data_IF_036713899755
#
_entry.id   IF_036713899755
#
_cell.length_a   1.000
_cell.length_b   1.000
_cell.length_c   1.000
_cell.angle_alpha   90.00
_cell.angle_beta   90.00
_cell.angle_gamma   90.00
#
_symmetry.space_group_name_H-M   'P 1'
#
loop_
_entity.id
_entity.type
_entity.pdbx_description
1 polymer ?
#
# COMPACT_ATOMS: atom_id res chain seq x y z
N UNK A 1 8.41 3.85 -5.06
CA UNK A 1 9.79 4.67 -5.23
C UNK A 1 11.07 3.49 -5.78
N UNK A 2 11.46 3.52 -6.40
CA UNK A 2 12.95 2.64 -6.80
C UNK A 2 13.78 3.01 -6.54
N UNK A 3 14.92 2.00 -5.74
CA UNK A 3 16.53 2.53 -5.83
C UNK A 3 16.74 1.42 -6.25
N UNK A 4 18.40 1.47 -6.64
CA UNK A 4 19.48 0.37 -7.40
C UNK A 4 20.60 0.79 -6.82
N UNK A 5 21.40 0.09 -6.16
CA UNK A 5 22.86 0.25 -5.44
C UNK A 5 23.76 -0.92 -5.94
N UNK A 6 24.63 -0.60 -6.80
CA UNK A 6 25.62 -1.55 -7.47
C UNK A 6 27.10 -1.33 -6.40
N UNK A 7 26.96 -2.44 -5.16
CA UNK A 7 27.82 -2.73 -3.99
C UNK A 7 29.57 -3.11 -5.38
N UNK A 8 29.68 -3.78 -6.39
CA UNK A 8 30.29 -4.13 -7.02
C UNK A 8 29.93 -4.35 -8.17
N UNK A 9 30.85 -4.97 -9.52
CA UNK A 9 30.73 -4.94 -10.82
C UNK A 9 29.92 -6.23 -10.80
N UNK A 10 29.81 -6.85 -9.90
CA UNK A 10 29.14 -8.38 -9.90
C UNK A 10 27.95 -8.34 -8.65
N UNK A 11 27.61 -7.35 -7.51
CA UNK A 11 26.77 -7.55 -6.78
C UNK A 11 26.28 -6.35 -6.60
N UNK A 12 24.55 -6.19 -6.92
CA UNK A 12 23.63 -5.12 -7.21
C UNK A 12 22.38 -5.47 -6.06
N UNK A 13 21.91 -4.73 -5.61
CA UNK A 13 20.56 -4.64 -4.89
C UNK A 13 19.38 -3.61 -5.10
N UNK A 14 18.60 -4.23 -5.51
CA UNK A 14 17.17 -3.18 -6.03
C UNK A 14 16.06 -3.38 -4.98
N UNK A 15 15.75 -2.01 -4.84
CA UNK A 15 14.76 -1.69 -3.96
C UNK A 15 13.64 -1.45 -4.13
N UNK A 16 11.97 -1.87 -4.27
CA UNK A 16 11.06 -0.69 -4.27
C UNK A 16 10.39 -0.65 -3.12
N UNK A 17 9.78 0.23 -2.78
CA UNK A 17 9.21 0.82 -1.78
C UNK A 17 7.77 1.73 -2.19
N UNK A 18 6.90 1.30 -1.76
CA UNK A 18 5.31 2.24 -2.11
C UNK A 18 4.97 2.18 -0.51
N UNK A 19 4.94 3.14 -0.03
CA UNK A 19 4.15 3.47 1.19
C UNK A 19 2.77 4.29 0.60
N UNK A 20 1.63 4.11 1.24
CA UNK A 20 0.22 4.71 0.50
C UNK A 20 -0.26 4.50 1.89
N UNK A 21 -1.10 5.85 2.21
CA UNK A 21 -2.12 6.46 2.86
C UNK A 21 -3.09 7.25 2.41
N UNK A 22 -4.73 6.75 2.77
CA UNK A 22 -5.75 7.47 2.52
C UNK A 22 -7.14 7.64 3.17
N UNK A 23 -6.77 8.56 4.08
CA UNK A 23 -8.23 8.71 4.93
C UNK A 23 -9.24 10.15 4.78
N UNK A 24 -10.85 9.96 5.38
CA UNK A 24 -11.46 11.20 5.41
C UNK A 24 -12.58 10.83 5.89
N UNK A 25 -13.03 11.76 6.99
CA UNK A 25 -14.76 12.14 7.41
C UNK A 25 -15.07 12.35 5.61
N UNK A 26 -16.28 11.68 5.64
CA UNK A 26 -17.21 11.92 4.92
C UNK A 26 -18.29 12.94 5.52
N UNK A 27 -18.83 14.35 4.49
CA UNK A 27 -19.68 15.51 4.31
C UNK A 27 -20.27 15.34 3.54
N UNK A 28 -22.36 15.58 4.17
CA UNK A 28 -23.18 15.98 3.45
C UNK A 28 -23.90 14.96 2.68
N UNK A 29 -23.73 14.13 3.27
CA UNK A 29 -24.11 12.75 3.17
C UNK A 29 -25.63 12.83 2.89
N UNK A 30 -25.94 12.08 1.58
CA UNK A 30 -27.36 11.94 1.41
C UNK A 30 -28.13 10.49 0.61
N UNK A 31 -29.29 11.01 0.34
CA UNK A 31 -30.26 9.33 0.01
C UNK A 31 -30.60 9.70 -0.86
N UNK A 32 -31.32 8.76 -1.52
CA UNK A 32 -32.06 8.78 -3.12
C UNK A 32 -33.48 10.06 -2.25
N UNK A 33 -33.90 10.67 -3.01
CA UNK A 33 -35.53 11.13 -2.53
C UNK A 33 -36.74 10.57 -3.01
N UNK A 34 -38.11 10.46 -2.83
CA UNK A 34 -38.81 9.80 -3.12
C UNK A 34 -39.25 10.29 -4.93
N UNK A 35 -38.19 11.15 -5.35
CA UNK A 35 -38.28 11.06 -6.82
C UNK A 35 -37.18 11.09 -7.33
N UNK A 36 -36.50 10.10 -7.62
CA UNK A 36 -34.99 10.06 -8.20
C UNK A 36 -34.42 9.93 -9.57
N UNK A 37 -35.55 10.81 -10.35
CA UNK A 37 -35.61 11.15 -12.14
C UNK A 37 -35.83 12.39 -11.89
N UNK A 38 -36.12 13.13 -10.73
CA UNK A 38 -36.88 14.55 -10.82
C UNK A 38 -35.50 15.27 -12.38
N UNK A 39 -36.20 16.33 -13.04
CA UNK A 39 -35.82 16.84 -14.23
C UNK A 39 -34.50 17.81 -13.26
N UNK A 40 -34.40 18.17 -11.91
CA UNK A 40 -32.77 18.70 -11.68
C UNK A 40 -32.67 17.99 -10.58
N UNK A 41 -31.40 17.95 -10.32
CA UNK A 41 -30.18 17.13 -9.96
C UNK A 41 -30.43 17.10 -8.10
N UNK A 42 -30.66 18.80 -7.90
CA UNK A 42 -30.84 18.84 -6.19
C UNK A 42 -31.77 18.00 -5.74
N UNK A 43 -32.66 18.26 -6.50
CA UNK A 43 -34.01 17.45 -5.93
C UNK A 43 -34.39 15.67 -5.46
N UNK A 44 -33.07 15.33 -6.58
CA UNK A 44 -33.24 13.58 -6.50
C UNK A 44 -32.52 13.64 -5.14
N UNK A 45 -31.95 14.16 -4.32
CA UNK A 45 -30.87 14.08 -3.51
C UNK A 45 -31.71 14.65 -1.92
N UNK A 46 -31.65 13.96 -0.90
CA UNK A 46 -32.16 14.37 -0.04
C UNK A 46 -31.16 14.31 2.01
N UNK A 47 -30.83 15.22 2.51
CA UNK A 47 -29.92 14.29 3.69
C UNK A 47 -30.25 12.97 3.99
N UNK A 48 -29.44 12.26 4.62
CA UNK A 48 -29.42 11.08 5.36
C UNK A 48 -30.10 11.12 6.42
N UNK A 49 -31.25 10.89 7.21
CA UNK A 49 -31.56 11.42 8.36
C UNK A 49 -30.38 10.32 9.57
N UNK A 50 -29.96 9.01 8.97
CA UNK A 50 -29.21 8.40 9.60
C UNK A 50 -27.72 8.43 10.12
N UNK A 51 -27.40 8.62 8.84
CA UNK A 51 -25.61 9.73 8.51
C UNK A 51 -25.19 10.98 8.85
N UNK A 52 -26.54 11.74 8.58
CA UNK A 52 -26.14 12.66 9.63
C UNK A 52 -25.64 13.28 10.85
N UNK A 53 -25.83 12.67 11.94
CA UNK A 53 -25.61 12.76 13.11
C UNK A 53 -23.63 11.67 13.03
N UNK A 54 -23.56 10.66 12.45
CA UNK A 54 -22.41 10.23 12.40
C UNK A 54 -22.28 9.64 10.83
N UNK A 55 -21.74 10.61 9.95
CA UNK A 55 -21.20 10.13 8.39
C UNK A 55 -20.19 9.15 8.32
N UNK A 56 -20.11 8.69 9.43
CA UNK A 56 -18.63 7.68 9.30
C UNK A 56 -17.24 8.58 8.61
N UNK A 57 -16.17 7.61 8.02
CA UNK A 57 -15.04 7.64 7.50
C UNK A 57 -14.31 6.88 7.30
N UNK A 58 -13.25 7.15 6.08
CA UNK A 58 -12.14 5.97 6.04
C UNK A 58 -11.01 6.69 6.32
N UNK A 59 -9.83 5.53 6.45
CA UNK A 59 -8.88 5.54 7.20
C UNK A 59 -8.02 4.46 6.45
N UNK A 60 -7.44 3.87 5.17
CA UNK A 60 -6.57 3.27 4.99
C UNK A 60 -5.17 3.31 4.43
N UNK A 61 -4.26 2.57 5.13
CA UNK A 61 -3.17 2.28 4.87
C UNK A 61 -2.56 0.90 3.97
N UNK A 62 -1.49 1.49 3.03
CA UNK A 62 -0.66 -0.24 2.92
C UNK A 62 1.13 0.37 2.71
N UNK A 63 1.28 -0.44 2.30
CA UNK A 63 2.91 -0.71 2.61
C UNK A 63 3.25 -1.99 1.48
N UNK A 64 4.09 -1.62 0.37
CA UNK A 64 4.27 -2.86 -0.38
C UNK A 64 6.06 -2.55 -0.91
N UNK A 65 6.82 -3.79 -0.77
CA UNK A 65 7.93 -3.47 -0.21
C UNK A 65 8.65 -4.91 -1.77
N UNK A 66 9.62 -4.82 -2.21
CA UNK A 66 10.08 -5.79 -2.87
C UNK A 66 11.51 -5.33 -2.91
N UNK A 67 12.67 -6.38 -2.31
CA UNK A 67 14.24 -6.36 -2.29
C UNK A 67 14.58 -7.37 -3.33
N UNK A 68 15.68 -7.03 -4.22
CA UNK A 68 16.21 -8.05 -4.81
C UNK A 68 17.62 -7.89 -5.08
N UNK A 69 18.22 -8.46 -3.96
CA UNK A 69 19.98 -8.67 -4.30
C UNK A 69 20.29 -9.81 -5.35
N UNK A 70 21.16 -9.34 -6.85
CA UNK A 70 21.75 -10.11 -7.15
C UNK A 70 23.45 -10.65 -7.28
N UNK A 71 24.11 -11.05 -6.80
CA UNK A 71 25.33 -11.48 -6.74
C UNK A 71 26.26 -12.57 -7.82
N UNK A 72 26.82 -12.21 -8.84
CA UNK A 72 27.36 -13.27 -9.35
C UNK A 72 28.92 -13.69 -8.64
N UNK A 73 29.14 -14.21 -7.99
CA UNK A 73 30.06 -14.72 -7.45
C UNK A 73 31.51 -16.18 -7.43
N UNK A 74 30.49 -16.59 -9.21
CA UNK A 74 32.30 -17.11 -9.96
C UNK A 74 31.30 -16.57 -11.78
N UNK A 75 32.22 -16.66 -12.48
CA UNK A 75 31.88 -16.04 -13.76
C UNK A 75 30.82 -17.19 -14.30
N UNK A 76 29.61 -16.78 -14.70
CA UNK A 76 28.30 -17.62 -15.16
C UNK A 76 27.57 -18.36 -13.55
N UNK A 77 27.66 -18.06 -12.80
CA UNK A 77 27.33 -18.54 -11.37
C UNK A 77 26.80 -17.22 -10.29
N UNK A 78 25.31 -17.38 -10.49
CA UNK A 78 24.56 -16.24 -9.61
C UNK A 78 23.57 -16.86 -8.75
N UNK A 79 23.92 -15.99 -7.46
CA UNK A 79 22.77 -15.79 -6.58
C UNK A 79 21.67 -14.71 -6.17
N UNK A 80 20.48 -15.21 -6.53
CA UNK A 80 19.71 -13.98 -6.62
C UNK A 80 19.04 -14.23 -5.12
N UNK A 81 18.67 -12.99 -3.99
CA UNK A 81 17.98 -13.22 -2.49
C UNK A 81 16.58 -12.15 -2.57
N UNK A 82 15.33 -12.70 -2.86
CA UNK A 82 14.36 -11.70 -2.59
C UNK A 82 13.35 -11.76 -1.20
N UNK A 83 13.39 -10.92 -1.44
CA UNK A 83 12.16 -10.34 0.00
C UNK A 83 11.36 -9.42 -0.92
N UNK A 84 10.19 -9.61 -1.01
CA UNK A 84 9.00 -9.46 -0.54
C UNK A 84 8.00 -9.14 0.55
N UNK A 85 7.74 -7.82 0.99
CA UNK A 85 6.75 -7.82 2.35
C UNK A 85 5.45 -6.59 2.38
N UNK A 86 4.45 -7.09 2.60
CA UNK A 86 3.36 -6.42 2.08
C UNK A 86 2.63 -5.98 3.52
N UNK A 87 2.27 -4.72 3.78
CA UNK A 87 1.42 -4.72 5.17
C UNK A 87 0.05 -4.02 4.23
N UNK A 88 -1.14 -3.70 5.40
CA UNK A 88 -2.36 -3.00 5.08
C UNK A 88 -3.16 -2.88 5.91
N UNK A 89 -3.86 -2.13 6.30
CA UNK A 89 -4.87 -1.61 7.57
C UNK A 89 -5.96 -0.73 6.91
N UNK A 90 -7.69 -0.96 7.16
CA UNK A 90 -8.77 -0.34 7.05
C UNK A 90 -9.31 -0.07 8.31
N UNK A 91 -9.55 1.03 8.44
CA UNK A 91 -10.44 1.68 9.47
C UNK A 91 -12.04 2.42 9.10
N UNK A 92 -12.97 2.21 9.20
CA UNK A 92 -14.42 2.42 9.19
C UNK A 92 -14.35 4.26 9.67
N UNK A 93 -13.15 4.89 10.37
CA UNK A 93 -13.26 6.26 10.64
C UNK A 93 -11.75 7.24 10.01
N UNK A 94 -11.75 8.09 9.86
CA UNK A 94 -10.65 8.65 9.61
C UNK A 94 -9.58 8.74 10.65
N UNK A 95 -9.97 8.35 12.18
CA UNK A 95 -9.03 8.69 13.02
C UNK A 95 -8.98 9.82 13.55
N UNK A 96 -7.85 10.01 14.91
CA UNK A 96 -7.78 11.09 15.48
C UNK A 96 -6.10 11.48 15.00
N UNK A 97 -5.32 10.59 14.66
CA UNK A 97 -4.18 10.36 14.35
C UNK A 97 -3.88 11.48 13.02
N UNK A 98 -2.73 12.01 12.62
CA UNK A 98 -2.01 12.92 11.30
C UNK A 98 -1.91 11.79 10.81
N UNK A 99 -1.23 12.40 9.35
CA UNK A 99 -0.40 11.63 8.14
C UNK A 99 0.68 10.82 8.42
N UNK A 100 0.97 11.59 9.07
CA UNK A 100 2.43 11.10 9.99
C UNK A 100 2.33 10.05 10.88
N UNK A 101 1.65 10.57 11.70
CA UNK A 101 1.43 9.51 12.81
C UNK A 101 0.45 8.45 12.02
N UNK A 102 -0.47 8.37 10.98
CA UNK A 102 -0.84 7.16 10.11
C UNK A 102 0.25 6.56 9.34
N UNK A 103 1.17 6.98 9.07
CA UNK A 103 2.26 6.63 7.98
C UNK A 103 3.53 5.80 9.29
N UNK A 104 3.23 6.25 10.40
CA UNK A 104 4.01 5.65 11.74
C UNK A 104 3.32 3.70 11.77
N UNK A 105 2.03 4.00 12.25
CA UNK A 105 1.43 3.27 12.22
C UNK A 105 1.50 2.05 11.31
N UNK A 106 1.32 2.42 10.07
CA UNK A 106 1.62 1.56 9.21
C UNK A 106 2.97 0.56 9.37
N UNK A 107 3.45 1.37 9.57
CA UNK A 107 4.84 0.39 10.00
C UNK A 107 5.29 -0.15 11.47
N UNK A 108 4.18 0.22 11.99
CA UNK A 108 3.94 -0.75 13.42
C UNK A 108 3.02 -2.08 13.01
N UNK A 109 1.83 -1.97 12.10
CA UNK A 109 1.42 -3.09 11.41
C UNK A 109 2.33 -4.52 11.23
N UNK A 110 1.47 -5.62 11.53
CA UNK A 110 2.08 -7.21 11.22
C UNK A 110 2.42 -7.26 9.80
N UNK A 111 3.56 -7.46 9.43
CA UNK A 111 3.51 -7.72 7.95
C UNK A 111 3.66 -8.88 7.34
N UNK A 112 3.02 -9.30 6.32
CA UNK A 112 3.50 -10.11 5.28
C UNK A 112 4.63 -10.42 4.61
N UNK A 113 5.57 -11.49 4.76
CA UNK A 113 6.94 -11.67 4.84
C UNK A 113 7.02 -12.76 3.40
N UNK A 114 7.10 -12.39 1.85
CA UNK A 114 7.99 -13.77 1.41
C UNK A 114 9.24 -13.66 1.28
N UNK A 115 9.78 -14.74 0.94
CA UNK A 115 11.51 -14.58 0.96
C UNK A 115 11.79 -16.22 -0.07
N UNK A 116 12.36 -15.74 -1.40
CA UNK A 116 12.99 -16.51 -2.07
C UNK A 116 14.11 -16.65 -2.12
N UNK A 117 14.87 -17.75 -2.57
CA UNK A 117 16.69 -17.89 -2.89
C UNK A 117 16.39 -18.70 -4.33
N UNK A 118 17.83 -18.12 -4.93
CA UNK A 118 17.35 -18.74 -6.18
C UNK A 118 18.77 -19.00 -6.75
N UNK A 119 19.79 -19.99 -6.94
CA UNK A 119 20.83 -20.29 -6.82
C UNK A 119 21.62 -20.89 -8.36
N UNK A 120 22.34 -20.33 -9.15
CA UNK A 120 22.58 -21.11 -10.46
C UNK A 120 24.04 -21.43 -10.20
N UNK A 121 24.61 -22.42 -10.64
CA UNK A 121 25.96 -22.73 -10.85
C UNK A 121 26.42 -22.80 -12.18
N UNK A 122 27.71 -22.56 -12.66
CA UNK A 122 28.13 -22.91 -13.79
C UNK A 122 29.32 -24.24 -13.75
N UNK A 123 28.79 -25.38 -14.29
CA UNK A 123 29.74 -26.68 -14.24
C UNK A 123 30.45 -26.47 -15.25
N UNK A 124 32.31 -26.00 -15.10
CA UNK A 124 32.87 -26.22 -16.14
C UNK A 124 33.66 -27.45 -15.70
N UNK A 125 34.14 -28.05 -16.63
CA UNK A 125 34.52 -29.55 -17.02
C UNK A 125 36.42 -29.12 -17.31
#
# INVERSE_FOLDING_TARGET
>A
MRFTYPFTASATLQVYAQPFVSKGTYSNVRQLSATPRAADFASRYVPDPVLADNPGGFNYKQFRSNVVFRWEYRPGSTLFLVWSQGRQNSTGAEGTQGFRGDLSDLFTLRPDNSFLVKLSYWLNR
#
